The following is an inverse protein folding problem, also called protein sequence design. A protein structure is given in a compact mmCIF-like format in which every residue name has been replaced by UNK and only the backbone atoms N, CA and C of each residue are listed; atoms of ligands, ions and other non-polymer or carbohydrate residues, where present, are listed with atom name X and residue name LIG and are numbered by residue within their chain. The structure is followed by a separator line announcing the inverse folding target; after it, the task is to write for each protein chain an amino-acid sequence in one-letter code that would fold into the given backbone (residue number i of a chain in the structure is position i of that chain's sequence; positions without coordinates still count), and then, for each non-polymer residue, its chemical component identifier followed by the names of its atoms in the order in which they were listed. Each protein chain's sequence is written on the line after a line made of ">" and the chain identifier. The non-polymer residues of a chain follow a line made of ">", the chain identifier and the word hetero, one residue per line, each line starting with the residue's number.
data_IF_037706711461
#
_entry.id   IF_037706711461
#
_cell.length_a   1.000
_cell.length_b   1.000
_cell.length_c   1.000
_cell.angle_alpha   90.00
_cell.angle_beta   90.00
_cell.angle_gamma   90.00
#
_symmetry.space_group_name_H-M   'P 1'
#
loop_
_entity.id
_entity.type
_entity.pdbx_description
1 polymer ?
#
# COMPACT_ATOMS: atom_id res chain seq x y z
N UNK A 1 28.92 -13.73 23.64
CA UNK A 1 27.78 -13.71 22.78
C UNK A 1 27.81 -13.71 21.54
N UNK A 2 29.41 -13.88 20.72
CA UNK A 2 29.80 -14.47 19.64
C UNK A 2 28.99 -16.55 19.79
N UNK A 3 29.59 -16.70 20.71
CA UNK A 3 29.31 -18.31 20.46
C UNK A 3 27.74 -18.55 20.49
N UNK A 4 27.10 -17.58 21.17
CA UNK A 4 25.90 -18.27 21.44
C UNK A 4 25.13 -17.89 20.23
N UNK A 5 25.52 -16.68 19.40
CA UNK A 5 24.97 -16.76 18.18
C UNK A 5 25.54 -17.27 17.17
N UNK A 6 26.78 -18.23 17.14
CA UNK A 6 27.28 -19.05 16.12
C UNK A 6 26.46 -20.35 16.45
N UNK A 7 26.06 -20.57 17.48
CA UNK A 7 25.68 -22.03 17.91
C UNK A 7 24.00 -22.01 17.52
N UNK A 8 23.15 -20.46 17.80
CA UNK A 8 21.73 -20.72 17.53
C UNK A 8 21.73 -20.74 15.83
N UNK A 9 22.91 -19.74 15.05
CA UNK A 9 22.50 -19.83 13.57
C UNK A 9 23.13 -21.07 13.06
N UNK A 10 24.01 -22.16 13.37
CA UNK A 10 24.00 -23.62 13.45
C UNK A 10 23.12 -24.58 13.28
N UNK A 11 22.69 -24.40 14.84
CA UNK A 11 21.29 -25.13 14.94
C UNK A 11 19.87 -25.24 14.39
N UNK A 12 20.00 -23.54 13.88
CA UNK A 12 18.43 -23.17 13.26
C UNK A 12 18.62 -23.16 11.62
N UNK A 13 20.16 -23.19 11.02
CA UNK A 13 20.54 -23.64 9.58
C UNK A 13 20.42 -25.10 9.60
N UNK A 14 21.08 -25.68 10.63
CA UNK A 14 20.74 -27.34 10.32
C UNK A 14 19.71 -28.06 10.25
N UNK A 15 18.54 -27.30 11.19
CA UNK A 15 17.09 -28.36 11.10
C UNK A 15 16.44 -27.59 10.48
N UNK A 16 16.41 -26.46 9.86
CA UNK A 16 16.25 -26.35 8.63
C UNK A 16 16.17 -26.92 7.69
N UNK A 17 17.72 -26.77 6.85
CA UNK A 17 18.46 -27.52 5.82
C UNK A 17 17.84 -29.12 5.61
N UNK A 18 17.71 -29.60 6.77
CA UNK A 18 16.95 -31.08 7.08
C UNK A 18 15.40 -31.28 6.72
N UNK A 19 14.91 -30.12 7.02
CA UNK A 19 13.55 -30.18 7.00
C UNK A 19 13.10 -29.65 5.75
N UNK A 20 14.04 -28.84 5.03
CA UNK A 20 13.89 -28.71 3.37
C UNK A 20 13.82 -29.71 2.69
N UNK A 21 15.40 -30.34 2.66
CA UNK A 21 15.91 -31.70 2.26
C UNK A 21 14.80 -33.27 2.37
N UNK A 22 13.73 -32.98 3.12
CA UNK A 22 12.75 -34.18 3.66
C UNK A 22 11.78 -33.65 2.08
N UNK A 23 11.11 -33.08 1.48
CA UNK A 23 10.52 -32.13 0.44
C UNK A 23 11.36 -32.70 -0.98
N UNK A 24 12.40 -32.71 -1.13
CA UNK A 24 12.77 -33.06 -2.19
C UNK A 24 12.35 -34.23 -2.72
N UNK A 25 12.13 -34.13 -4.11
CA UNK A 25 12.27 -33.55 -5.45
C UNK A 25 11.26 -32.69 -5.59
N UNK A 26 9.87 -32.56 -5.42
CA UNK A 26 8.39 -32.28 -6.22
C UNK A 26 8.12 -30.94 -6.09
N UNK A 27 9.62 -30.47 -4.57
CA UNK A 27 8.85 -29.05 -4.18
C UNK A 27 9.77 -28.62 -3.70
N UNK A 28 10.88 -28.57 -4.45
CA UNK A 28 11.88 -27.36 -4.42
C UNK A 28 11.88 -26.29 -3.90
N UNK A 29 11.47 -25.30 -4.08
CA UNK A 29 11.45 -24.02 -4.30
C UNK A 29 10.67 -23.69 -2.79
N UNK A 30 9.12 -24.54 -2.25
CA UNK A 30 8.48 -24.69 -1.25
C UNK A 30 9.05 -25.21 -0.12
N UNK A 31 9.83 -26.32 -0.08
CA UNK A 31 10.29 -26.55 0.63
C UNK A 31 11.43 -25.64 1.25
N UNK A 32 12.10 -25.54 0.48
CA UNK A 32 13.37 -24.00 0.80
C UNK A 32 12.57 -23.24 1.64
N UNK A 33 11.60 -22.32 1.19
CA UNK A 33 10.71 -21.20 2.25
C UNK A 33 10.40 -21.80 3.40
N UNK A 34 10.00 -22.86 3.54
CA UNK A 34 9.57 -24.04 4.55
C UNK A 34 10.70 -24.07 5.42
N UNK A 35 11.67 -24.14 4.83
CA UNK A 35 13.15 -24.38 5.77
C UNK A 35 13.43 -23.29 6.60
N UNK A 36 13.92 -22.39 5.71
CA UNK A 36 14.38 -21.43 5.64
C UNK A 36 13.24 -20.79 6.78
N UNK A 37 11.99 -20.38 6.70
CA UNK A 37 11.33 -20.29 8.20
C UNK A 37 11.35 -21.37 9.31
N UNK A 38 11.76 -22.01 9.16
CA UNK A 38 11.57 -23.16 10.46
C UNK A 38 13.16 -23.20 10.97
N UNK A 39 14.09 -22.64 10.30
CA UNK A 39 15.32 -22.50 10.67
C UNK A 39 15.60 -21.59 11.20
N UNK A 40 14.75 -20.14 10.67
CA UNK A 40 14.89 -19.05 11.60
C UNK A 40 14.19 -19.29 12.89
N UNK A 41 13.16 -19.58 12.74
CA UNK A 41 12.03 -19.70 14.02
C UNK A 41 13.21 -20.30 15.04
N UNK A 42 13.77 -21.70 14.64
CA UNK A 42 14.60 -22.47 15.58
C UNK A 42 15.68 -21.73 15.86
N UNK A 43 16.42 -21.09 15.24
CA UNK A 43 17.82 -20.22 15.42
C UNK A 43 17.16 -18.90 16.02
N UNK A 44 15.99 -18.25 16.06
CA UNK A 44 15.61 -17.33 17.28
C UNK A 44 14.98 -17.99 18.25
N UNK A 45 14.65 -19.01 18.23
CA UNK A 45 14.55 -19.79 19.45
C UNK A 45 15.52 -19.89 20.54
N UNK A 46 16.36 -20.76 20.16
CA UNK A 46 17.71 -21.24 20.93
C UNK A 46 18.45 -20.03 21.49
N UNK A 47 18.19 -19.02 20.40
CA UNK A 47 18.79 -17.45 20.66
C UNK A 47 18.43 -16.90 21.85
N UNK A 48 17.00 -16.73 22.10
CA UNK A 48 15.86 -16.32 22.76
C UNK A 48 15.82 -16.81 23.76
N UNK A 49 15.58 -18.24 23.89
CA UNK A 49 15.23 -18.99 25.12
C UNK A 49 16.37 -18.84 26.14
N UNK A 50 16.05 -18.46 27.32
CA UNK A 50 15.18 -19.07 28.25
C UNK A 50 14.23 -18.90 28.84
N UNK A 51 13.49 -17.41 28.52
CA UNK A 51 12.28 -17.11 29.06
C UNK A 51 11.14 -16.88 27.66
N UNK A 52 11.19 -17.83 26.48
CA UNK A 52 10.41 -17.52 25.70
C UNK A 52 8.60 -17.68 25.92
N UNK A 53 8.48 -18.94 26.34
CA UNK A 53 6.81 -19.08 26.83
C UNK A 53 6.41 -18.05 27.68
N UNK A 54 6.94 -17.16 28.34
CA UNK A 54 6.72 -16.34 28.98
C UNK A 54 6.23 -14.76 28.05
N UNK A 55 7.04 -14.57 27.35
CA UNK A 55 6.67 -12.97 25.99
C UNK A 55 5.74 -13.64 25.68
N UNK A 56 5.30 -15.09 24.64
CA UNK A 56 4.39 -15.38 23.31
C UNK A 56 2.83 -14.96 24.41
N UNK A 57 2.77 -15.32 25.47
CA UNK A 57 1.64 -15.28 26.57
C UNK A 57 1.08 -13.82 26.52
N UNK A 58 2.30 -12.73 27.17
CA UNK A 58 2.00 -11.68 27.03
C UNK A 58 1.44 -10.29 25.78
N UNK A 59 2.43 -11.31 24.13
CA UNK A 59 2.06 -10.93 23.30
C UNK A 59 0.39 -11.13 22.48
N UNK A 60 0.18 -12.99 22.91
CA UNK A 60 -1.42 -13.12 22.41
C UNK A 60 -2.33 -12.35 23.53
N UNK A 61 -2.08 -11.68 24.17
CA UNK A 61 -2.94 -11.26 25.21
C UNK A 61 -3.03 -9.80 24.63
N UNK A 62 -2.53 -9.27 24.30
CA UNK A 62 -2.38 -7.74 23.65
C UNK A 62 -3.01 -7.63 21.99
N UNK A 63 -2.83 -8.91 21.14
CA UNK A 63 -2.97 -9.20 20.11
C UNK A 63 -4.93 -9.78 19.76
N UNK A 64 -5.47 -10.59 21.25
CA UNK A 64 -6.60 -10.51 21.35
C UNK A 64 -7.25 -9.63 21.97
N UNK A 65 -6.91 -8.24 22.31
CA UNK A 65 -7.46 -7.53 23.11
C UNK A 65 -8.03 -6.36 21.45
N UNK A 66 -7.23 -6.52 20.29
CA UNK A 66 -7.90 -5.61 19.36
C UNK A 66 -9.07 -6.03 18.86
N UNK A 67 -10.03 -5.14 19.47
CA UNK A 67 -11.27 -5.25 18.94
C UNK A 67 -11.79 -4.32 17.83
N UNK A 68 -12.03 -4.84 16.90
CA UNK A 68 -12.70 -4.15 15.43
C UNK A 68 -13.52 -2.97 16.17
N UNK A 69 -13.08 -1.85 15.43
CA UNK A 69 -14.08 -0.49 16.01
C UNK A 69 -15.30 -0.56 14.93
N UNK A 70 -16.53 -0.98 15.60
CA UNK A 70 -17.70 -1.77 14.76
C UNK A 70 -18.17 -0.35 14.46
N UNK A 71 -18.45 1.12 14.86
CA UNK A 71 -18.91 2.15 13.99
C UNK A 71 -18.56 2.59 12.56
N UNK A 72 -16.89 2.50 12.58
CA UNK A 72 -16.23 2.19 11.28
C UNK A 72 -16.87 1.63 10.32
N UNK A 73 -17.03 0.38 10.74
CA UNK A 73 -16.92 -0.71 9.77
C UNK A 73 -18.63 -0.58 9.20
N UNK A 74 -19.60 -0.32 10.26
CA UNK A 74 -20.88 0.40 9.89
C UNK A 74 -21.22 1.61 9.25
N UNK A 75 -19.85 2.46 9.49
CA UNK A 75 -20.10 3.52 8.21
C UNK A 75 -19.74 3.25 6.80
N UNK A 76 -18.49 2.63 6.68
CA UNK A 76 -17.98 1.76 5.62
C UNK A 76 -19.21 1.61 4.54
N UNK A 77 -19.50 0.25 5.62
CA UNK A 77 -20.60 -0.48 4.99
C UNK A 77 -22.34 0.74 4.35
N UNK A 78 -22.15 1.28 5.16
CA UNK A 78 -23.33 2.26 4.49
C UNK A 78 -22.92 3.20 3.59
N UNK A 79 -21.73 3.80 3.85
CA UNK A 79 -20.83 4.40 2.29
C UNK A 79 -21.11 3.43 1.16
N UNK A 80 -19.91 2.43 1.01
CA UNK A 80 -20.54 1.50 0.32
C UNK A 80 -22.24 1.02 -0.84
N UNK A 81 -22.93 0.77 0.04
CA UNK A 81 -24.19 0.40 -0.38
C UNK A 81 -25.18 1.56 -0.93
N UNK A 82 -24.86 2.87 -0.49
CA UNK A 82 -25.25 4.16 -0.89
C UNK A 82 -24.95 4.72 -2.09
N UNK A 83 -23.46 3.92 -2.03
CA UNK A 83 -22.99 4.03 -3.82
C UNK A 83 -23.17 3.34 -4.86
N UNK A 84 -23.45 2.21 -4.29
CA UNK A 84 -23.94 1.05 -4.96
C UNK A 84 -25.09 1.33 -5.54
N UNK A 85 -26.36 1.48 -4.90
CA UNK A 85 -27.29 2.30 -5.03
C UNK A 85 -27.25 3.67 -6.23
N UNK A 86 -26.60 4.51 -6.23
CA UNK A 86 -26.47 5.77 -7.12
C UNK A 86 -26.09 5.16 -8.22
N UNK A 87 -24.67 4.40 -8.25
CA UNK A 87 -24.87 4.26 -9.46
C UNK A 87 -25.54 3.21 -10.14
N UNK A 88 -25.92 2.30 -9.40
CA UNK A 88 -27.27 1.46 -10.62
C UNK A 88 -28.24 2.35 -10.75
N UNK A 89 -29.12 3.59 -9.92
CA UNK A 89 -29.73 4.46 -10.30
C UNK A 89 -29.56 5.59 -11.13
N UNK A 90 -28.23 5.87 -11.64
CA UNK A 90 -28.05 6.51 -12.46
C UNK A 90 -27.54 6.04 -13.80
N UNK A 91 -26.88 4.66 -13.88
CA UNK A 91 -26.50 3.95 -14.67
C UNK A 91 -27.07 2.75 -15.26
N UNK A 92 -27.27 2.31 -14.09
CA UNK A 92 -28.30 0.90 -14.66
C UNK A 92 -29.24 1.18 -14.85
N UNK A 93 -30.31 1.76 -13.97
CA UNK A 93 -31.92 1.86 -14.34
C UNK A 93 -32.07 2.41 -15.66
N UNK A 94 -31.02 3.70 -16.06
CA UNK A 94 -31.40 4.26 -17.94
C UNK A 94 -30.87 3.03 -18.99
N UNK A 95 -30.57 3.01 -18.34
CA UNK A 95 -29.34 1.55 -19.50
C UNK A 95 -30.33 0.30 -19.67
N UNK A 96 -31.23 -0.34 -18.60
CA UNK A 96 -32.04 -1.02 -18.72
C UNK A 96 -33.72 -0.33 -19.38
N UNK A 97 -33.76 0.61 -19.06
CA UNK A 97 -34.95 1.57 -19.65
C UNK A 97 -34.91 1.03 -20.62
N UNK A 98 -33.61 1.86 -21.36
CA UNK A 98 -33.71 2.29 -22.36
C UNK A 98 -33.87 0.53 -23.64
N UNK A 99 -33.36 -0.82 -22.87
CA UNK A 99 -33.39 -2.25 -23.17
C UNK A 99 -34.72 -2.34 -23.75
N UNK A 100 -36.01 -1.99 -22.66
CA UNK A 100 -37.50 -2.42 -22.74
C UNK A 100 -38.03 -1.34 -23.33
N UNK A 101 -37.90 -0.10 -23.45
CA UNK A 101 -38.98 0.80 -24.49
C UNK A 101 -38.30 1.00 -25.92
N UNK A 102 -36.88 0.61 -26.11
CA UNK A 102 -36.39 1.00 -27.76
C UNK A 102 -35.75 -0.76 -28.29
N UNK A 103 -36.50 -1.75 -28.32
CA UNK A 103 -35.47 -2.30 -28.63
C UNK A 103 -34.82 -2.79 -30.05
N UNK A 104 -35.45 -1.99 -31.06
CA UNK A 104 -35.35 -2.10 -32.55
C UNK A 104 -34.10 -0.81 -32.94
N UNK A 105 -34.01 0.01 -31.76
CA UNK A 105 -33.02 1.53 -32.36
C UNK A 105 -32.38 1.46 -31.42
N UNK A 106 -31.37 0.12 -30.86
CA UNK A 106 -29.98 0.04 -30.20
C UNK A 106 -29.01 0.98 -30.50
N UNK A 107 -28.81 2.28 -30.67
CA UNK A 107 -27.88 2.67 -31.27
C UNK A 107 -27.48 3.83 -29.70
N UNK A 108 -27.97 3.37 -28.38
CA UNK A 108 -27.49 4.89 -27.22
C UNK A 108 -26.15 5.34 -28.05
N UNK A 109 -26.69 6.70 -28.26
CA UNK A 109 -25.81 7.88 -28.58
C UNK A 109 -24.67 7.79 -27.81
N UNK A 110 -23.09 7.23 -28.30
CA UNK A 110 -21.79 7.01 -27.63
C UNK A 110 -21.80 8.33 -26.21
N UNK A 111 -21.83 9.47 -26.86
CA UNK A 111 -22.22 10.57 -25.93
C UNK A 111 -22.48 10.12 -24.52
N UNK A 112 -23.79 9.87 -24.75
CA UNK A 112 -24.75 9.42 -23.27
C UNK A 112 -23.81 8.91 -22.37
N UNK A 113 -23.50 7.31 -22.58
CA UNK A 113 -22.45 6.99 -22.32
C UNK A 113 -21.03 6.92 -21.51
N UNK A 114 -20.37 7.53 -22.32
CA UNK A 114 -19.47 8.74 -22.21
C UNK A 114 -19.91 9.56 -21.14
N UNK A 115 -21.07 10.72 -21.26
CA UNK A 115 -21.09 11.49 -20.55
C UNK A 115 -21.05 10.45 -18.61
N UNK A 116 -22.32 9.90 -18.55
CA UNK A 116 -22.55 9.18 -17.53
C UNK A 116 -21.66 8.17 -16.64
N UNK A 117 -20.41 7.94 -17.52
CA UNK A 117 -19.50 7.06 -17.18
C UNK A 117 -17.87 8.29 -16.60
N UNK A 118 -17.79 9.57 -17.24
CA UNK A 118 -17.40 10.42 -16.74
C UNK A 118 -18.33 11.23 -15.29
N UNK A 119 -19.33 11.33 -15.37
CA UNK A 119 -19.87 11.70 -14.38
C UNK A 119 -19.89 10.79 -13.16
N UNK A 120 -19.82 9.59 -13.29
CA UNK A 120 -19.43 7.96 -12.37
C UNK A 120 -17.83 8.10 -12.03
N UNK A 121 -16.86 8.55 -12.80
CA UNK A 121 -15.91 8.27 -11.99
C UNK A 121 -15.50 9.71 -11.45
N UNK A 122 -15.88 10.82 -11.94
CA UNK A 122 -15.86 11.67 -10.78
C UNK A 122 -16.48 11.76 -9.80
N UNK A 123 -17.66 11.49 -9.45
CA UNK A 123 -18.08 10.85 -7.96
C UNK A 123 -17.33 10.22 -7.33
N UNK A 124 -16.78 9.03 -7.99
CA UNK A 124 -15.85 8.28 -7.28
C UNK A 124 -14.43 9.05 -6.95
N UNK A 125 -14.37 9.81 -7.69
CA UNK A 125 -12.67 10.72 -7.41
C UNK A 125 -13.14 11.34 -5.68
N UNK A 126 -14.50 11.93 -6.11
CA UNK A 126 -14.92 12.73 -5.00
C UNK A 126 -14.86 11.84 -3.55
N UNK A 127 -15.38 11.09 -4.00
CA UNK A 127 -16.04 10.19 -2.70
C UNK A 127 -13.72 9.66 -2.44
N UNK A 128 -13.14 9.32 -3.09
CA UNK A 128 -11.66 8.81 -2.66
C UNK A 128 -10.46 10.39 -1.94
N UNK A 129 -11.32 11.55 -2.68
CA UNK A 129 -10.63 12.64 -1.71
C UNK A 129 -11.18 12.63 -0.41
N UNK A 130 -12.55 12.18 -0.20
CA UNK A 130 -13.29 12.64 0.79
C UNK A 130 -12.75 11.64 2.17
N UNK A 131 -12.39 10.53 1.67
CA UNK A 131 -11.66 8.99 2.44
C UNK A 131 -10.43 9.55 2.82
N UNK A 132 -9.98 9.99 1.91
CA UNK A 132 -7.92 10.20 2.06
C UNK A 132 -8.26 11.20 3.51
N UNK A 133 -8.94 12.34 3.47
CA UNK A 133 -9.08 13.37 4.32
C UNK A 133 -9.56 12.73 5.90
N UNK A 134 -10.81 12.27 5.61
CA UNK A 134 -11.06 11.39 6.91
C UNK A 134 -10.05 10.46 7.40
N UNK A 135 -9.50 9.68 6.63
CA UNK A 135 -8.20 9.37 7.38
C UNK A 135 -7.10 9.56 7.54
N UNK A 136 -6.80 10.68 7.39
CA UNK A 136 -5.67 11.79 8.02
C UNK A 136 -6.35 12.33 9.55
N UNK A 137 -7.68 12.98 9.04
CA UNK A 137 -8.41 13.02 10.38
C UNK A 137 -8.85 12.17 10.88
N UNK A 138 -8.99 10.92 10.95
CA UNK A 138 -8.44 9.95 11.66
C UNK A 138 -7.40 9.68 13.03
N UNK A 139 -6.38 10.07 11.82
CA UNK A 139 -5.11 9.89 12.48
C UNK A 139 -4.65 10.93 13.35
N UNK A 140 -5.65 12.34 13.11
CA UNK A 140 -5.01 13.11 13.99
C UNK A 140 -6.29 12.94 15.68
N UNK A 141 -6.90 13.20 15.16
CA UNK A 141 -8.16 12.70 16.31
C UNK A 141 -8.04 12.32 17.08
N UNK A 142 -6.67 11.69 18.02
CA UNK A 142 -6.54 11.64 19.38
C UNK A 142 -6.93 12.51 20.04
N UNK A 143 -6.60 13.99 20.12
CA UNK A 143 -6.75 14.89 20.18
C UNK A 143 -7.11 16.24 19.58
N UNK A 144 -8.02 16.99 20.34
CA UNK A 144 -8.47 18.39 19.49
C UNK A 144 -9.94 18.20 19.32
N UNK A 145 -10.78 19.34 19.51
CA UNK A 145 -11.76 19.53 19.56
C UNK A 145 -12.93 20.19 18.28
N UNK A 146 -14.08 20.03 18.53
CA UNK A 146 -15.66 20.87 17.92
C UNK A 146 -15.66 21.71 16.85
N UNK A 147 -14.38 22.86 17.18
CA UNK A 147 -14.69 24.11 16.40
C UNK A 147 -14.42 24.29 15.42
N UNK A 148 -13.45 22.99 15.19
CA UNK A 148 -13.10 22.77 13.52
C UNK A 148 -14.17 22.49 12.14
N UNK A 149 -15.54 21.82 12.78
CA UNK A 149 -15.93 21.44 12.10
C UNK A 149 -17.02 22.10 11.69
N UNK A 150 -16.84 23.80 12.35
CA UNK A 150 -17.89 24.97 11.66
C UNK A 150 -16.70 25.41 10.77
N UNK A 151 -15.69 25.14 10.45
CA UNK A 151 -15.31 26.10 9.32
C UNK A 151 -15.15 25.41 7.86
N UNK A 152 -15.54 24.06 8.49
CA UNK A 152 -15.62 23.39 6.89
C UNK A 152 -16.87 23.56 6.05
N UNK A 153 -18.25 23.91 7.10
CA UNK A 153 -19.13 24.47 6.45
C UNK A 153 -18.84 25.43 5.30
N UNK A 154 -18.21 26.89 5.98
CA UNK A 154 -17.82 28.07 5.09
C UNK A 154 -17.21 27.46 3.37
N UNK A 155 -16.04 26.59 3.79
CA UNK A 155 -15.59 26.41 2.25
C UNK A 155 -16.77 25.36 1.21
N UNK A 156 -17.68 24.68 1.48
CA UNK A 156 -18.86 24.30 1.54
C UNK A 156 -19.37 25.15 -0.12
N UNK A 157 -19.69 26.49 0.80
CA UNK A 157 -20.66 27.60 -0.10
C UNK A 157 -19.62 28.22 -1.24
N UNK A 158 -18.55 28.12 -0.79
CA UNK A 158 -17.42 28.66 -1.91
C UNK A 158 -17.39 27.58 -3.49
N UNK A 159 -17.64 26.53 -3.10
CA UNK A 159 -17.79 25.42 -4.15
C UNK A 159 -19.11 25.86 -5.13
N UNK A 160 -20.16 26.04 -4.34
CA UNK A 160 -21.33 25.73 -5.12
C UNK A 160 -21.58 27.55 -6.10
N UNK A 161 -20.82 28.33 -5.22
CA UNK A 161 -21.04 29.43 -6.20
C UNK A 161 -20.02 29.51 -8.06
N UNK A 162 -18.47 28.28 -7.40
CA UNK A 162 -17.81 28.40 -8.98
C UNK A 162 -18.95 27.87 -9.53
N UNK A 163 -19.28 26.60 -9.48
CA UNK A 163 -20.50 25.71 -9.91
C UNK A 163 -21.60 26.36 -11.00
N UNK A 164 -22.00 27.55 -10.36
CA UNK A 164 -23.08 28.52 -10.72
C UNK A 164 -23.00 28.96 -11.64
N UNK A 165 -21.41 29.57 -11.71
CA UNK A 165 -20.98 30.66 -12.60
C UNK A 165 -20.64 29.54 -14.03
N UNK A 166 -19.97 28.66 -13.29
CA UNK A 166 -19.71 27.90 -14.81
C UNK A 166 -21.14 27.54 -15.88
N UNK A 167 -22.11 27.36 -15.55
CA UNK A 167 -23.09 26.85 -16.07
C UNK A 167 -23.55 28.24 -16.93
N UNK A 168 -23.13 29.26 -15.89
CA UNK A 168 -23.75 30.60 -16.76
C UNK A 168 -23.11 31.46 -18.02
N UNK A 169 -22.00 30.65 -17.84
CA UNK A 169 -21.07 31.26 -19.02
C UNK A 169 -21.06 30.16 -20.15
N UNK A 170 -21.18 28.96 -19.82
CA UNK A 170 -21.88 28.17 -21.16
C UNK A 170 -22.82 28.06 -21.99
N UNK A 171 -24.22 28.90 -21.53
CA UNK A 171 -25.14 29.12 -21.83
C UNK A 171 -24.78 30.41 -22.87
N UNK A 172 -24.15 31.24 -22.87
CA UNK A 172 -23.28 32.87 -23.51
C UNK A 172 -22.84 31.90 -24.71
N UNK A 173 -21.67 31.17 -24.58
CA UNK A 173 -20.51 30.33 -25.60
C UNK A 173 -21.46 30.04 -26.40
N UNK A 174 -22.66 29.21 -25.79
CA UNK A 174 -23.61 28.48 -26.93
C UNK A 174 -24.29 29.50 -27.80
N UNK A 175 -24.52 30.73 -27.47
CA UNK A 175 -25.39 31.44 -28.56
C UNK A 175 -24.64 31.90 -29.61
N UNK A 176 -23.21 32.55 -28.73
CA UNK A 176 -22.41 32.86 -30.03
C UNK A 176 -21.69 32.37 -30.61
N UNK A 177 -21.93 30.63 -30.50
CA UNK A 177 -21.50 29.77 -31.48
C UNK A 177 -22.50 29.44 -32.89
N UNK A 178 -23.44 30.21 -32.91
CA UNK A 178 -24.33 30.45 -33.55
C UNK A 178 -24.99 30.72 -35.12
N UNK A 179 -23.69 31.75 -34.71
CA UNK A 179 -23.40 32.79 -35.96
C UNK A 179 -21.78 32.13 -36.62
N UNK A 180 -22.19 32.07 -38.15
CA UNK A 180 -21.07 31.22 -38.84
C UNK A 180 -19.78 31.63 -39.13
N UNK A 181 -19.27 32.74 -39.22
CA UNK A 181 -18.34 33.65 -39.41
C UNK A 181 -17.55 33.59 -37.85
N UNK A 182 -18.46 33.89 -36.58
CA UNK A 182 -17.70 33.77 -35.69
C UNK A 182 -17.62 32.18 -34.99
N UNK A 183 -18.73 31.35 -35.38
CA UNK A 183 -18.21 29.62 -35.14
C UNK A 183 -16.66 29.41 -35.82
N UNK A 184 -16.20 30.00 -37.07
CA UNK A 184 -14.92 29.34 -37.22
C UNK A 184 -13.59 30.08 -36.27
N UNK A 185 -13.92 31.32 -36.05
CA UNK A 185 -13.20 32.08 -35.03
C UNK A 185 -12.79 31.19 -33.54
N UNK A 186 -14.38 30.95 -32.99
CA UNK A 186 -14.45 30.81 -31.89
C UNK A 186 -13.72 28.99 -31.76
N UNK A 187 -13.95 28.17 -32.99
CA UNK A 187 -13.48 27.19 -33.00
C UNK A 187 -11.66 27.11 -32.84
N UNK A 188 -10.55 28.33 -33.67
CA UNK A 188 -9.81 28.24 -33.94
C UNK A 188 -9.50 28.68 -32.29
N UNK A 189 -10.16 29.68 -31.78
CA UNK A 189 -9.47 30.09 -30.50
C UNK A 189 -10.37 29.03 -29.40
N UNK A 190 -10.86 28.14 -29.27
CA UNK A 190 -11.29 26.83 -28.77
C UNK A 190 -10.41 25.88 -28.61
N UNK A 191 -9.63 25.90 -30.01
CA UNK A 191 -8.58 24.49 -30.09
C UNK A 191 -7.58 25.17 -29.74
N UNK A 192 -6.98 26.41 -29.74
CA UNK A 192 -5.82 26.86 -29.06
C UNK A 192 -5.53 26.73 -27.68
N UNK A 193 -7.27 27.51 -26.79
CA UNK A 193 -7.54 27.53 -25.29
C UNK A 193 -7.01 25.77 -25.11
N UNK A 194 -7.44 24.85 -25.57
CA UNK A 194 -8.09 23.59 -25.70
C UNK A 194 -6.55 22.75 -25.46
N UNK A 195 -5.58 23.46 -26.43
CA UNK A 195 -4.50 23.00 -26.75
C UNK A 195 -3.38 23.39 -25.13
N UNK A 196 -3.56 24.64 -24.99
CA UNK A 196 -2.70 25.25 -23.91
C UNK A 196 -3.29 24.59 -22.61
N UNK A 197 -4.39 24.46 -22.32
CA UNK A 197 -5.05 23.32 -21.06
C UNK A 197 -4.88 22.51 -21.22
N UNK A 198 -5.16 21.54 -22.33
CA UNK A 198 -3.70 20.14 -22.30
C UNK A 198 -2.50 20.18 -22.00
N UNK A 199 -2.17 20.91 -22.34
CA UNK A 199 -0.68 21.37 -21.98
C UNK A 199 0.11 21.61 -20.72
N UNK A 200 -1.04 22.53 -20.04
CA UNK A 200 -0.92 22.87 -18.59
C UNK A 200 -1.17 21.67 -17.84
N UNK A 201 -1.99 21.11 -17.71
CA UNK A 201 -2.57 19.74 -17.29
C UNK A 201 -1.58 18.56 -17.33
N UNK A 202 -0.68 18.51 -18.80
CA UNK A 202 0.03 17.24 -18.60
C UNK A 202 1.20 17.54 -17.54
N UNK A 203 1.54 19.59 -17.63
CA UNK A 203 2.76 19.47 -17.04
C UNK A 203 2.85 19.36 -15.90
N UNK A 204 1.10 20.06 -15.33
CA UNK A 204 1.07 19.74 -13.71
C UNK A 204 0.79 18.61 -13.59
N UNK A 205 0.60 17.86 -14.03
CA UNK A 205 0.54 15.77 -13.89
C UNK A 205 2.18 15.42 -13.58
N UNK A 206 2.92 15.92 -14.99
CA UNK A 206 4.60 15.61 -15.22
C UNK A 206 5.07 16.20 -13.58
N UNK A 207 4.54 17.72 -13.25
CA UNK A 207 5.31 18.41 -12.15
C UNK A 207 4.81 17.39 -10.66
N UNK A 208 4.22 16.49 -10.70
CA UNK A 208 3.36 16.00 -9.48
C UNK A 208 3.52 14.71 -9.45
N UNK A 209 3.56 13.53 -10.87
CA UNK A 209 3.67 12.52 -11.07
C UNK A 209 5.13 11.87 -11.08
N UNK A 210 6.41 13.03 -11.47
CA UNK A 210 7.89 12.83 -11.33
C UNK A 210 8.45 12.88 -10.07
N UNK A 211 7.82 13.98 -9.24
CA UNK A 211 8.67 13.83 -7.68
C UNK A 211 7.88 13.00 -7.04
N UNK A 212 6.47 12.39 -7.54
CA UNK A 212 5.74 11.26 -6.64
C UNK A 212 6.80 10.07 -7.02
N UNK A 213 7.00 9.60 -8.04
CA UNK A 213 7.66 8.43 -8.71
C UNK A 213 8.64 8.25 -8.11
N UNK A 214 9.45 9.40 -8.07
CA UNK A 214 11.02 10.00 -7.37
C UNK A 214 10.59 9.32 -6.05
N UNK A 215 10.02 10.10 -5.35
CA UNK A 215 9.53 9.49 -3.63
C UNK A 215 9.45 8.00 -3.68
N UNK A 216 8.48 7.36 -4.74
CA UNK A 216 8.29 6.19 -4.64
C UNK A 216 9.53 5.16 -4.89
N UNK A 217 10.36 5.87 -5.95
CA UNK A 217 11.67 4.44 -5.74
C UNK A 217 13.05 4.93 -5.18
N UNK A 218 12.67 5.99 -4.03
CA UNK A 218 13.52 5.94 -2.94
C UNK A 218 12.80 5.01 -1.79
N UNK A 219 11.33 4.93 -1.68
CA UNK A 219 10.92 3.96 -0.03
C UNK A 219 11.56 2.42 -0.64
N UNK A 220 11.61 1.77 -1.54
CA UNK A 220 12.42 1.11 -1.23
C UNK A 220 13.60 0.63 -1.04
N UNK A 221 14.50 1.66 -1.30
CA UNK A 221 15.88 1.58 -0.51
C UNK A 221 15.79 1.94 1.05
N UNK A 222 14.81 3.32 1.15
CA UNK A 222 14.41 3.86 2.42
C UNK A 222 13.91 2.16 3.96
N UNK A 223 13.04 2.18 3.06
CA UNK A 223 12.70 0.27 3.27
C UNK A 223 13.82 -0.75 3.89
N UNK A 224 14.20 -1.26 2.42
CA UNK A 224 15.62 -2.18 2.86
C UNK A 224 16.29 -1.65 4.05
N UNK A 225 17.29 0.04 3.76
CA UNK A 225 17.80 -0.01 4.97
C UNK A 225 17.35 0.36 6.03
N UNK A 226 16.07 0.92 6.25
CA UNK A 226 15.47 0.27 7.30
C UNK A 226 15.56 -0.77 7.84
N UNK A 227 15.33 -1.64 7.42
CA UNK A 227 14.94 -3.43 7.67
C UNK A 227 16.26 -3.82 7.86
N UNK A 228 17.09 -3.18 6.81
CA UNK A 228 18.55 -3.61 7.14
C UNK A 228 18.99 -3.62 8.35
N UNK A 229 19.07 -1.71 9.22
CA UNK A 229 18.83 -1.53 10.24
C UNK A 229 18.19 -2.06 11.44
N UNK A 230 17.36 -2.53 10.95
CA UNK A 230 16.27 -3.14 12.38
C UNK A 230 16.78 -5.02 12.45
N UNK A 231 17.13 -5.47 11.70
CA UNK A 231 17.92 -6.65 12.10
C UNK A 231 18.86 -6.62 12.48
N UNK A 232 19.86 -5.73 12.09
CA UNK A 232 20.87 -5.45 12.87
C UNK A 232 21.16 -4.75 14.35
N UNK A 233 19.83 -3.77 14.14
CA UNK A 233 19.79 -3.76 16.07
C UNK A 233 18.94 -4.52 16.66
N UNK A 234 18.52 -5.83 16.72
CA UNK A 234 17.80 -6.93 17.21
C UNK A 234 19.19 -8.56 16.91
N UNK A 235 19.74 -8.78 17.67
CA UNK A 235 20.75 -9.34 17.83
C UNK A 235 19.69 -11.44 17.52
N UNK A 236 18.50 -11.51 17.96
CA UNK A 236 17.63 -12.62 17.76
C UNK A 236 17.13 -12.67 15.74
N UNK A 237 17.21 -11.28 15.87
CA UNK A 237 16.74 -11.09 14.15
C UNK A 237 17.52 -11.55 13.13
N UNK A 238 18.72 -10.99 13.46
CA UNK A 238 20.02 -11.39 13.11
C UNK A 238 20.34 -12.78 12.97
N UNK A 239 20.22 -13.72 13.84
CA UNK A 239 20.40 -15.16 14.13
C UNK A 239 19.38 -15.77 13.31
N UNK A 240 18.36 -15.00 13.02
CA UNK A 240 16.74 -15.73 12.31
C UNK A 240 17.50 -15.46 11.12
N UNK A 241 18.10 -14.26 10.22
CA UNK A 241 18.29 -14.29 8.83
C UNK A 241 19.37 -15.35 8.55
N UNK A 242 20.61 -15.46 9.82
CA UNK A 242 21.87 -16.07 9.69
C UNK A 242 21.61 -17.49 9.01
N UNK A 243 20.64 -17.85 9.57
CA UNK A 243 19.55 -19.15 9.66
C UNK A 243 19.32 -19.58 8.43
N UNK A 244 18.20 -18.63 8.12
CA UNK A 244 17.75 -18.73 6.80
C UNK A 244 18.77 -18.89 5.82
N UNK A 245 19.93 -17.85 5.60
CA UNK A 245 20.49 -18.25 4.87
C UNK A 245 21.77 -19.55 4.96
N UNK A 246 21.95 -20.01 5.63
CA UNK A 246 22.53 -21.23 6.08
C UNK A 246 21.87 -22.50 5.72
N UNK A 247 20.57 -22.21 5.75
CA UNK A 247 19.15 -23.30 5.14
C UNK A 247 19.18 -23.02 3.65
N UNK A 248 19.19 -22.16 2.77
CA UNK A 248 19.48 -21.94 1.72
C UNK A 248 20.71 -22.53 0.92
N UNK A 249 21.50 -22.75 1.60
CA UNK A 249 22.83 -22.69 1.38
C UNK A 249 23.18 -24.85 1.38
N UNK A 250 22.52 -24.99 2.65
CA UNK A 250 22.38 -26.57 3.34
C UNK A 250 21.39 -27.69 2.31
N UNK A 251 20.13 -26.62 1.52
CA UNK A 251 19.35 -27.17 0.96
C UNK A 251 19.78 -27.62 -0.10
N UNK A 252 20.47 -26.31 -0.86
CA UNK A 252 20.99 -26.18 -2.32
C UNK A 252 22.46 -27.35 -2.46
N UNK A 253 22.81 -27.30 -1.58
CA UNK A 253 24.13 -28.56 -1.10
C UNK A 253 23.80 -29.84 -1.00
N UNK A 254 23.09 -30.20 -1.00
CA UNK A 254 22.30 -31.61 -0.18
C UNK A 254 22.87 -31.63 1.27
N UNK A 255 23.01 -31.30 2.13
CA UNK A 255 24.12 -31.34 2.77
C UNK A 255 23.70 -30.61 4.23
N UNK A 256 22.46 -30.95 5.64
CA UNK A 256 22.25 -30.12 6.65
C UNK A 256 23.43 -29.33 7.49
N UNK A 257 24.51 -29.92 7.76
CA UNK A 257 25.88 -29.84 8.41
C UNK A 257 26.64 -28.81 7.89
N UNK A 258 26.64 -28.42 6.46
CA UNK A 258 27.56 -27.56 5.73
C UNK A 258 26.39 -26.49 5.71
N UNK A 259 24.52 -26.42 5.48
CA UNK A 259 24.20 -25.38 5.74
C UNK A 259 24.50 -25.19 7.55
N UNK A 260 24.25 -25.61 8.43
CA UNK A 260 24.80 -25.38 9.92
C UNK A 260 25.86 -24.88 9.60
N UNK A 261 27.06 -25.32 9.02
CA UNK A 261 28.64 -24.31 9.37
C UNK A 261 28.76 -23.10 8.36
N UNK A 262 27.84 -23.18 7.57
CA UNK A 262 27.97 -21.57 7.16
C UNK A 262 27.00 -20.78 7.75
N UNK A 263 26.04 -20.89 7.75
CA UNK A 263 24.86 -20.40 9.09
C UNK A 263 25.97 -20.15 10.25
N UNK A 264 26.25 -20.09 10.93
CA UNK A 264 27.42 -20.40 11.67
C UNK A 264 28.35 -19.12 11.73
N UNK A 265 29.25 -19.72 10.25
CA UNK A 265 30.13 -18.31 10.04
C UNK A 265 29.41 -16.74 9.26
N UNK A 266 28.32 -16.74 8.82
CA UNK A 266 27.54 -15.94 8.31
C UNK A 266 27.48 -15.17 9.94
N UNK A 267 26.41 -16.03 10.56
CA UNK A 267 26.03 -15.37 11.97
C UNK A 267 27.48 -14.65 12.43
N UNK A 268 28.76 -14.99 12.55
CA UNK A 268 29.81 -14.50 13.41
C UNK A 268 30.70 -12.87 12.42
N UNK A 269 30.46 -13.37 10.82
CA UNK A 269 30.50 -12.39 10.55
C UNK A 269 29.90 -11.01 10.24
N UNK A 270 28.41 -11.47 10.28
CA UNK A 270 27.19 -10.74 9.86
C UNK A 270 27.40 -9.75 11.26
N UNK A 271 27.50 -10.11 12.88
CA UNK A 271 28.43 -9.63 13.75
C UNK A 271 29.73 -9.18 13.88
N UNK A 272 30.24 -9.25 13.73
CA UNK A 272 31.75 -8.89 13.99
C UNK A 272 31.86 -7.86 12.93
N UNK A 273 31.79 -8.17 11.74
CA UNK A 273 32.11 -7.28 10.70
C UNK A 273 31.07 -5.82 10.20
N UNK A 274 30.11 -6.46 10.21
CA UNK A 274 28.70 -5.54 9.69
C UNK A 274 28.34 -4.97 10.95
N UNK A 275 27.57 -5.52 12.24
CA UNK A 275 27.01 -5.30 13.06
C UNK A 275 27.83 -3.91 14.15
N UNK A 276 29.42 -4.47 14.08
CA UNK A 276 30.21 -3.90 15.23
C UNK A 276 31.33 -2.76 14.59
N UNK A 277 31.74 -3.19 13.64
CA UNK A 277 32.73 -2.45 12.42
C UNK A 277 32.17 -1.20 12.07
N UNK A 278 31.21 -1.84 10.93
CA UNK A 278 30.42 -0.64 10.16
C UNK A 278 29.70 0.13 10.33
N UNK A 279 28.58 -0.60 11.03
CA UNK A 279 26.85 0.25 11.82
C UNK A 279 27.57 0.91 12.84
N UNK A 280 28.39 0.65 14.05
CA UNK A 280 29.22 0.86 14.94
C UNK A 280 27.99 0.72 16.38
N UNK A 281 27.40 -0.19 16.17
CA UNK A 281 26.33 -0.59 16.86
C UNK A 281 26.92 -1.49 18.02
N UNK A 282 26.57 -0.89 19.29
CA UNK A 282 27.24 -1.15 20.69
C UNK A 282 25.45 -1.71 21.33
N UNK A 283 25.83 -3.47 21.24
CA UNK A 283 24.44 -3.95 21.74
C UNK A 283 24.06 -3.79 22.90
N UNK A 284 23.03 -2.70 23.24
CA UNK A 284 22.40 -2.04 24.08
C UNK A 284 22.65 -3.62 25.77
N UNK A 285 23.45 -3.02 26.44
CA UNK A 285 23.60 -3.91 27.71
C UNK A 285 21.69 -4.45 28.80
N UNK A 286 21.57 -5.48 27.76
CA UNK A 286 19.78 -5.93 28.79
C UNK A 286 18.96 -6.38 27.55
N UNK A 287 19.41 -7.17 27.06
CA UNK A 287 18.17 -8.04 26.45
C UNK A 287 18.80 -9.54 26.70
#
# INVERSE_FOLDING_TARGET
>A
MLYRIMVSCFIGATVGSAVALQFQPEVFSLAVILGMAVGAAVGWGVFVSPKLPAAMKTAWTDVVGWRPFWPWWRAMGRAGLYLSLMSYMFIGAPCLGERFFTPDKATTPASLAVFLSVAFAACLFLLALVFSDGFKHYKRHRYVDLERLRSNELRSRRGWLIALGSVGAFSIVSFLAYQPTVRSILIGVGMLFGALVVLGIALGIACKVVPWLWKRRMVPVIFSVTVFKLVHCRLALLVAVSSAIGVLIGAHSGQPLLGGVIGALWGAIDYEIVSKRWLKLVPARGA
#
